data_IF_467626994764
#
_entry.id   IF_467626994764
#
_cell.length_a   1.000
_cell.length_b   1.000
_cell.length_c   1.000
_cell.angle_alpha   90.00
_cell.angle_beta   90.00
_cell.angle_gamma   90.00
#
_symmetry.space_group_name_H-M   'P 1'
#
loop_
_entity.id
_entity.type
_entity.pdbx_description
1 polymer ?
#
# COMPACT_ATOMS: atom_id res chain seq x y z
N UNK A 1 12.26 16.35 29.84
CA UNK A 1 13.24 14.68 29.23
C UNK A 1 12.79 13.71 29.97
N UNK A 2 11.78 13.54 30.80
CA UNK A 2 11.47 12.68 31.30
C UNK A 2 9.95 11.82 30.63
N UNK A 3 9.13 13.07 29.88
CA UNK A 3 7.78 13.31 29.21
C UNK A 3 8.58 12.57 27.99
N UNK A 4 9.35 13.22 27.15
CA UNK A 4 9.92 12.95 26.04
C UNK A 4 10.03 11.29 25.95
N UNK A 5 10.79 10.85 26.85
CA UNK A 5 10.83 9.16 26.96
C UNK A 5 9.70 8.23 27.37
N UNK A 6 8.77 8.68 28.20
CA UNK A 6 7.62 8.36 28.53
C UNK A 6 6.94 8.06 27.37
N UNK A 7 6.57 9.34 26.56
CA UNK A 7 5.80 9.35 25.18
C UNK A 7 6.31 8.48 24.04
N UNK A 8 7.52 7.94 23.83
CA UNK A 8 8.39 7.06 23.06
C UNK A 8 8.28 5.77 23.62
N UNK A 9 8.46 5.72 24.87
CA UNK A 9 7.66 4.39 25.43
C UNK A 9 6.21 4.15 24.77
N UNK A 10 5.55 4.67 25.34
CA UNK A 10 4.10 4.44 24.68
C UNK A 10 4.00 4.09 23.36
N UNK A 11 4.65 5.41 22.25
CA UNK A 11 4.73 4.42 20.88
C UNK A 11 5.26 3.69 20.13
N UNK A 12 6.37 3.39 21.15
CA UNK A 12 6.77 2.02 21.03
C UNK A 12 6.04 0.52 21.45
N UNK A 13 5.31 1.15 22.42
CA UNK A 13 4.47 -0.33 22.79
C UNK A 13 3.31 -0.30 22.27
N UNK A 14 2.58 0.55 21.42
CA UNK A 14 1.32 1.08 20.52
C UNK A 14 1.99 0.33 19.58
N UNK A 15 2.62 0.74 18.96
CA UNK A 15 3.21 -0.18 17.62
C UNK A 15 4.03 -1.65 17.44
N UNK A 16 4.07 -2.13 18.92
CA UNK A 16 4.45 -3.40 19.07
C UNK A 16 3.13 -4.47 19.37
N UNK A 17 2.10 -4.01 19.68
CA UNK A 17 0.62 -4.32 20.24
C UNK A 17 0.14 -4.52 18.55
N UNK A 18 0.09 -3.47 17.88
CA UNK A 18 -0.45 -3.08 16.87
C UNK A 18 -0.05 -4.26 15.29
N UNK A 19 1.28 -4.30 15.60
CA UNK A 19 2.01 -5.72 14.57
C UNK A 19 1.91 -6.59 15.21
N UNK A 20 1.45 -7.01 16.79
CA UNK A 20 0.97 -8.31 16.96
C UNK A 20 -0.64 -8.34 16.70
N UNK A 21 -1.33 -7.52 16.51
CA UNK A 21 -2.46 -7.48 15.86
C UNK A 21 -2.81 -7.95 14.64
N UNK A 22 -1.84 -7.10 13.41
CA UNK A 22 -1.58 -7.11 12.42
C UNK A 22 -1.51 -8.93 12.18
N UNK A 23 -0.25 -9.75 13.11
CA UNK A 23 0.11 -10.87 12.68
C UNK A 23 -0.72 -11.66 13.20
N UNK A 24 -1.82 -11.61 14.03
CA UNK A 24 -2.64 -12.42 14.25
C UNK A 24 -4.02 -12.60 13.10
N UNK A 25 -4.24 -11.30 12.33
CA UNK A 25 -5.55 -11.09 11.21
C UNK A 25 -4.41 -11.60 10.17
N UNK A 26 -3.01 -11.64 9.80
CA UNK A 26 -2.73 -12.57 8.92
C UNK A 26 -3.18 -13.59 8.96
N UNK A 27 -2.50 -14.84 10.45
CA UNK A 27 -2.85 -15.84 10.22
C UNK A 27 -4.32 -16.33 10.36
N UNK A 28 -5.41 -15.76 10.60
CA UNK A 28 -6.89 -15.72 10.44
C UNK A 28 -6.66 -16.23 8.67
N UNK A 29 -6.57 -14.69 8.27
CA UNK A 29 -6.53 -14.55 6.85
C UNK A 29 -6.14 -15.59 5.73
N UNK A 30 -4.67 -16.08 6.26
CA UNK A 30 -4.04 -17.24 5.60
C UNK A 30 -4.66 -18.12 5.03
N UNK A 31 -5.88 -18.47 5.93
CA UNK A 31 -6.80 -19.77 6.09
C UNK A 31 -7.47 -19.54 4.72
N UNK A 32 -7.94 -18.70 4.05
CA UNK A 32 -8.68 -18.44 3.13
C UNK A 32 -8.29 -18.81 2.15
N UNK A 33 -7.21 -18.64 2.04
CA UNK A 33 -6.04 -18.53 0.61
C UNK A 33 -5.76 -20.10 0.36
N UNK A 34 -6.23 -20.62 -0.92
CA UNK A 34 -5.76 -22.31 -1.02
C UNK A 34 -4.25 -21.73 -1.76
N UNK A 35 -3.27 -22.60 -1.84
CA UNK A 35 -2.14 -23.03 -2.46
C UNK A 35 -2.81 -23.93 -3.97
N UNK A 36 -1.93 -23.66 -5.05
CA UNK A 36 -1.67 -24.96 -5.96
C UNK A 36 -1.48 -26.06 -4.94
N UNK A 37 -2.85 -27.22 -5.15
CA UNK A 37 -2.12 -28.66 -4.40
C UNK A 37 -2.74 -28.58 -2.87
N UNK A 38 -3.31 -27.01 -2.10
CA UNK A 38 -3.66 -27.39 -0.93
C UNK A 38 -4.65 -28.19 -0.79
N UNK A 39 -5.02 -28.99 -0.36
CA UNK A 39 -6.17 -30.59 -0.63
C UNK A 39 -6.93 -30.39 1.24
N UNK A 40 -6.66 -29.05 1.64
CA UNK A 40 -6.98 -29.17 2.97
C UNK A 40 -8.72 -29.07 3.32
N UNK A 41 -9.60 -29.84 3.70
CA UNK A 41 -10.62 -29.17 4.13
C UNK A 41 -10.63 -28.16 5.02
N UNK A 42 -11.46 -26.79 4.25
CA UNK A 42 -11.49 -25.71 5.63
C UNK A 42 -12.84 -25.94 6.44
N UNK A 43 -12.57 -25.60 7.63
CA UNK A 43 -13.91 -25.66 8.75
C UNK A 43 -14.52 -24.49 8.11
N UNK A 44 -16.31 -24.50 8.66
CA UNK A 44 -16.99 -23.44 8.29
C UNK A 44 -16.71 -21.98 9.24
N UNK A 45 -15.70 -22.60 10.78
CA UNK A 45 -15.43 -21.50 11.64
C UNK A 45 -14.02 -20.77 11.25
N UNK A 46 -13.12 -21.94 10.02
CA UNK A 46 -12.07 -20.82 9.89
C UNK A 46 -12.51 -20.28 8.76
N UNK A 47 -13.16 -20.29 7.84
CA UNK A 47 -13.66 -19.26 6.71
C UNK A 47 -14.49 -18.38 7.66
N UNK A 48 -15.46 -18.57 8.55
CA UNK A 48 -15.71 -17.30 9.31
C UNK A 48 -14.72 -16.46 9.62
N UNK A 49 -13.59 -17.02 10.87
CA UNK A 49 -12.69 -15.95 11.02
C UNK A 49 -12.22 -15.58 9.94
N UNK A 50 -11.52 -16.07 9.47
CA UNK A 50 -10.87 -15.54 8.04
C UNK A 50 -12.05 -14.28 7.69
N UNK A 51 -12.66 -14.46 6.86
CA UNK A 51 -13.96 -13.34 6.37
C UNK A 51 -13.41 -11.58 7.43
N UNK A 52 -14.07 -12.73 8.93
CA UNK A 52 -14.01 -11.53 9.84
C UNK A 52 -12.45 -10.57 10.24
N UNK A 53 -11.20 -11.51 9.44
CA UNK A 53 -10.05 -10.95 9.36
C UNK A 53 -9.92 -9.70 8.54
N UNK A 54 -10.25 -10.55 7.00
CA UNK A 54 -10.20 -9.46 5.97
C UNK A 54 -11.14 -7.99 6.27
N UNK A 55 -12.42 -8.22 7.28
CA UNK A 55 -13.40 -7.23 7.05
C UNK A 55 -12.43 -6.45 8.08
N UNK A 56 -11.88 -6.71 9.11
CA UNK A 56 -10.94 -5.94 9.88
C UNK A 56 -9.97 -5.25 9.45
N UNK A 57 -8.99 -5.57 8.37
CA UNK A 57 -8.02 -5.72 7.68
C UNK A 57 -8.59 -4.36 6.62
N UNK A 58 -9.65 -4.52 6.46
CA UNK A 58 -10.23 -3.50 5.31
C UNK A 58 -11.08 -2.23 6.00
N UNK A 59 -11.47 -2.38 7.21
CA UNK A 59 -11.94 -1.51 8.14
C UNK A 59 -10.57 -0.69 8.70
N UNK A 60 -9.40 -1.33 8.74
CA UNK A 60 -8.16 -0.39 9.30
C UNK A 60 -7.60 0.35 8.24
N UNK A 61 -7.74 0.03 6.72
CA UNK A 61 -7.18 0.35 5.67
C UNK A 61 -7.91 1.97 5.65
N UNK A 62 -9.19 1.80 5.63
CA UNK A 62 -9.89 2.34 5.28
C UNK A 62 -10.10 4.06 6.90
N UNK A 63 -9.64 3.32 7.96
CA UNK A 63 -9.41 4.64 9.05
C UNK A 63 -8.24 5.03 9.41
N UNK A 64 -7.44 4.23 9.25
CA UNK A 64 -5.62 4.93 9.08
C UNK A 64 -5.08 4.81 7.78
N UNK A 65 -5.45 5.57 6.56
CA UNK A 65 -4.68 5.41 5.55
C UNK A 65 -3.44 5.54 5.37
N UNK A 66 -2.71 6.42 6.79
CA UNK A 66 -1.62 6.53 6.19
C UNK A 66 -0.59 6.39 7.61
N UNK A 67 -0.83 5.18 8.78
CA UNK A 67 -0.84 4.53 9.29
C UNK A 67 0.70 3.40 8.95
N UNK A 68 2.08 3.18 9.72
CA UNK A 68 3.11 2.94 9.08
C UNK A 68 3.07 1.30 8.33
N UNK A 69 2.18 0.46 8.56
CA UNK A 69 1.71 -0.58 8.16
C UNK A 69 0.92 -0.47 6.85
N UNK A 70 0.13 0.39 6.78
CA UNK A 70 -0.94 0.54 5.22
C UNK A 70 -0.43 -0.43 4.36
N UNK A 71 0.84 -0.02 3.86
CA UNK A 71 1.01 -0.53 2.68
C UNK A 71 1.29 -2.42 3.04
N UNK A 72 1.64 -2.74 3.99
CA UNK A 72 1.72 -3.77 4.59
C UNK A 72 0.40 -4.55 4.18
N UNK A 73 -1.03 -4.04 4.76
CA UNK A 73 -2.39 -4.22 4.69
C UNK A 73 -2.84 -4.53 3.03
N UNK A 74 -2.34 -3.40 2.66
CA UNK A 74 -2.60 -3.36 0.82
C UNK A 74 -2.03 -4.41 0.46
N UNK A 75 -0.93 -4.63 0.30
CA UNK A 75 -0.11 -5.60 -0.02
C UNK A 75 -0.80 -7.03 0.57
N UNK A 76 -1.07 -7.67 1.59
CA UNK A 76 -1.91 -8.89 2.24
C UNK A 76 -3.10 -9.07 1.65
N UNK A 77 -3.71 -7.49 1.76
CA UNK A 77 -5.60 -8.00 1.33
C UNK A 77 -5.75 -8.17 -0.49
N UNK A 78 -5.02 -7.36 -1.20
CA UNK A 78 -5.13 -7.42 -2.39
C UNK A 78 -5.29 -8.58 -3.03
N UNK A 79 -4.54 -10.19 -2.88
CA UNK A 79 -4.41 -10.76 -3.62
C UNK A 79 -5.81 -11.70 -3.24
N UNK A 80 -6.54 -11.20 -1.74
CA UNK A 80 -8.57 -11.69 -1.68
C UNK A 80 -9.22 -11.36 -2.45
N UNK A 81 -9.31 -9.74 -3.42
CA UNK A 81 -9.82 -9.44 -4.73
C UNK A 81 -9.82 -10.37 -5.80
N UNK A 82 -9.16 -11.66 -5.60
CA UNK A 82 -9.75 -13.04 -6.68
C UNK A 82 -9.51 -13.87 -5.72
N UNK A 83 -10.25 -14.37 -4.74
CA UNK A 83 -10.99 -15.06 -3.81
C UNK A 83 -12.08 -15.85 -4.07
N UNK A 84 -12.13 -16.72 -4.14
CA UNK A 84 -13.23 -17.91 -4.07
C UNK A 84 -14.30 -17.25 -3.83
N UNK A 85 -14.15 -17.03 -2.62
CA UNK A 85 -15.48 -16.62 -1.15
C UNK A 85 -15.71 -14.66 -1.70
N UNK A 86 -16.98 -15.07 -2.47
CA UNK A 86 -17.64 -13.56 -3.16
C UNK A 86 -17.83 -13.12 -1.62
N UNK A 87 -18.30 -13.24 -0.35
CA UNK A 87 -18.05 -11.94 1.14
C UNK A 87 -16.82 -11.12 0.93
N UNK A 88 -15.59 -12.21 0.73
CA UNK A 88 -14.28 -11.85 1.14
C UNK A 88 -13.83 -10.82 -0.42
N UNK A 89 -14.56 -11.17 -1.70
CA UNK A 89 -13.88 -9.76 -2.56
C UNK A 89 -14.61 -9.02 -2.62
N UNK A 90 -15.69 -9.09 -2.19
CA UNK A 90 -16.64 -7.39 -1.42
C UNK A 90 -16.00 -7.03 -0.47
N UNK A 91 -15.35 -7.43 0.51
CA UNK A 91 -15.35 -6.17 1.94
C UNK A 91 -14.44 -5.95 0.92
N UNK A 92 -13.24 -6.44 0.68
CA UNK A 92 -11.89 -5.85 -0.22
C UNK A 92 -12.20 -4.64 -1.31
N UNK A 93 -12.49 -5.17 -2.43
CA UNK A 93 -13.36 -3.95 -3.41
C UNK A 93 -14.07 -3.13 -2.41
N UNK A 94 -15.25 -2.86 -1.65
CA UNK A 94 -15.59 -2.32 -1.28
C UNK A 94 -14.66 -1.19 -0.17
N UNK A 95 -13.81 -2.01 0.11
CA UNK A 95 -12.33 -0.82 0.64
C UNK A 95 -11.80 -0.24 0.20
N UNK A 96 -11.22 -0.88 -1.03
CA UNK A 96 -10.54 -0.36 -2.02
C UNK A 96 -11.22 0.78 -2.39
N UNK A 97 -12.49 1.04 -2.97
CA UNK A 97 -13.63 1.65 -3.69
C UNK A 97 -13.18 3.13 -2.13
N UNK A 98 -13.57 2.64 -1.33
CA UNK A 98 -13.42 3.83 0.03
C UNK A 98 -12.12 4.67 0.11
N UNK A 99 -11.13 3.76 0.20
CA UNK A 99 -10.17 4.42 -0.21
C UNK A 99 -9.49 5.43 -1.31
N UNK A 100 -10.27 4.84 -2.87
CA UNK A 100 -10.00 5.83 -3.28
C UNK A 100 -10.76 7.28 -3.65
N UNK A 101 -11.40 7.18 -3.17
CA UNK A 101 -12.11 7.96 -2.65
C UNK A 101 -11.72 9.63 -2.07
N UNK A 102 -11.42 8.61 -0.50
CA UNK A 102 -10.58 9.04 0.80
C UNK A 102 -9.20 9.51 0.31
N UNK A 103 -8.94 8.82 -0.15
CA UNK A 103 -6.99 9.64 -0.12
C UNK A 103 -6.65 10.37 -1.42
N UNK A 104 -6.81 11.41 0.01
CA UNK A 104 -6.55 12.86 -1.10
C UNK A 104 -4.90 12.95 -1.87
N UNK A 105 -3.95 12.20 -1.17
CA UNK A 105 -2.64 12.48 -1.75
C UNK A 105 -2.39 11.62 -2.38
N UNK A 106 -3.58 10.46 -2.80
CA UNK A 106 -3.12 9.40 -3.88
C UNK A 106 -1.89 8.41 -3.92
N UNK A 107 -1.04 8.28 -2.52
CA UNK A 107 -0.62 7.74 -2.21
C UNK A 107 -0.58 6.21 -2.36
N UNK A 108 -1.73 5.81 -1.22
CA UNK A 108 -2.37 4.65 -1.17
C UNK A 108 -3.01 3.67 -2.11
N UNK A 109 -3.48 4.74 -3.06
CA UNK A 109 -4.46 4.81 -4.40
C UNK A 109 -3.32 4.18 -5.52
N UNK A 110 -1.99 4.86 -5.51
CA UNK A 110 -1.19 4.17 -6.43
C UNK A 110 -0.86 3.08 -5.77
N UNK A 111 -0.41 2.72 -4.57
CA UNK A 111 0.34 1.68 -4.06
C UNK A 111 -1.40 0.47 -4.30
N UNK A 112 -1.97 0.28 -4.17
CA UNK A 112 -3.22 -0.15 -4.55
C UNK A 112 -2.98 -0.68 -6.19
N UNK A 113 -3.07 0.63 -6.30
CA UNK A 113 -3.32 0.49 -8.36
C UNK A 113 -1.97 -0.63 -8.96
N UNK A 114 -0.87 -0.44 -8.19
CA UNK A 114 -0.01 -0.89 -8.46
C UNK A 114 0.36 -2.38 -8.15
N UNK A 115 -0.27 -2.93 -6.61
CA UNK A 115 -0.57 -4.42 -6.49
C UNK A 115 -1.76 -5.07 -7.05
N UNK A 116 -2.42 -4.45 -7.56
CA UNK A 116 -3.37 -5.13 -8.76
C UNK A 116 -2.83 -5.12 -10.15
N UNK A 117 -1.81 -4.57 -10.55
CA UNK A 117 -1.38 -4.40 -11.57
C UNK A 117 -0.32 -5.88 -11.63
N UNK A 118 0.53 -6.07 -10.46
CA UNK A 118 0.82 -7.21 -9.98
C UNK A 118 0.46 -8.39 -10.15
N UNK A 119 -0.85 -8.24 -9.29
CA UNK A 119 -1.62 -9.66 -9.31
C UNK A 119 -2.29 -9.90 -11.01
N UNK A 120 -2.40 -9.16 -11.52
CA UNK A 120 -3.00 -9.31 -12.99
C UNK A 120 -1.77 -10.30 -13.80
N UNK A 121 -0.81 -9.46 -13.62
CA UNK A 121 0.94 -10.46 -14.76
C UNK A 121 0.57 -11.36 -13.56
N UNK A 122 0.98 -11.84 -12.38
CA UNK A 122 1.41 -13.13 -11.64
C UNK A 122 0.02 -14.15 -11.76
N UNK A 123 -1.26 -13.49 -12.29
CA UNK A 123 -2.45 -14.56 -12.91
C UNK A 123 -2.70 -14.37 -14.46
N UNK A 124 -1.61 -14.19 -15.02
CA UNK A 124 -1.74 -14.28 -16.45
C UNK A 124 -3.13 -13.92 -17.20
N UNK A 125 -3.55 -12.52 -16.46
CA UNK A 125 -4.85 -11.87 -16.93
C UNK A 125 -6.24 -12.88 -16.25
N UNK A 126 -5.73 -14.53 -15.81
CA UNK A 126 -6.79 -15.22 -15.58
C UNK A 126 -7.56 -14.34 -14.14
N UNK A 127 -7.81 -13.42 -14.20
CA UNK A 127 -8.71 -12.99 -12.56
C UNK A 127 -10.13 -12.49 -12.84
N UNK A 128 -10.83 -12.65 -11.72
CA UNK A 128 -12.33 -12.19 -11.78
C UNK A 128 -12.13 -10.79 -12.15
N UNK A 129 -13.59 -10.67 -12.42
CA UNK A 129 -13.94 -9.26 -12.87
C UNK A 129 -13.55 -8.44 -11.45
N UNK A 130 -13.99 -8.39 -10.25
CA UNK A 130 -13.49 -7.68 -9.56
C UNK A 130 -12.29 -6.71 -9.50
N UNK A 131 -11.81 -7.83 -9.51
CA UNK A 131 -9.94 -7.14 -9.76
C UNK A 131 -9.88 -5.94 -10.80
N UNK A 132 -10.39 -6.08 -11.95
CA UNK A 132 -10.28 -4.96 -12.98
C UNK A 132 -11.31 -3.94 -12.42
N UNK A 133 -13.10 -3.79 -12.36
CA UNK A 133 -14.29 -2.97 -12.02
C UNK A 133 -13.70 -2.07 -10.67
N UNK A 134 -12.65 -2.86 -10.10
CA UNK A 134 -12.64 -1.71 -8.81
C UNK A 134 -11.63 -0.82 -9.23
N UNK A 135 -11.16 -0.57 -10.06
CA UNK A 135 -10.49 0.15 -11.15
C UNK A 135 -11.32 1.70 -11.58
N UNK A 136 -12.13 1.41 -12.15
CA UNK A 136 -13.34 2.15 -12.59
C UNK A 136 -13.59 3.04 -11.45
N UNK A 137 -13.08 2.95 -10.17
CA UNK A 137 -13.95 3.86 -9.02
C UNK A 137 -12.71 4.92 -8.83
N UNK A 138 -11.66 5.00 -9.55
CA UNK A 138 -10.85 6.16 -8.98
C UNK A 138 -10.80 7.42 -10.25
N UNK A 139 -10.95 8.20 -9.46
CA UNK A 139 -11.22 9.87 -9.65
C UNK A 139 -10.32 10.29 -10.42
N UNK A 140 -9.99 10.02 -11.65
CA UNK A 140 -8.59 10.53 -12.76
C UNK A 140 -9.29 11.74 -13.17
N UNK A 141 -10.73 11.96 -12.74
CA UNK A 141 -10.77 13.40 -13.31
C UNK A 141 -10.29 14.76 -13.00
N UNK A 142 -9.83 15.61 -13.94
CA UNK A 142 -8.31 16.60 -13.79
C UNK A 142 -6.88 16.37 -13.56
N UNK A 143 -6.31 15.05 -14.13
CA UNK A 143 -5.18 15.47 -13.88
C UNK A 143 -4.70 15.83 -15.87
N UNK A 144 -4.11 16.57 -15.73
CA UNK A 144 -3.45 18.05 -16.47
C UNK A 144 -2.33 16.99 -17.14
N UNK A 145 -1.92 15.86 -17.84
CA UNK A 145 -1.06 15.19 -18.33
C UNK A 145 0.34 15.76 -18.25
N UNK A 146 -0.25 17.57 -19.41
CA UNK A 146 0.80 17.91 -19.94
C UNK A 146 1.78 18.91 -18.82
N UNK A 147 1.11 19.35 -17.91
CA UNK A 147 1.92 20.15 -16.15
C UNK A 147 2.52 19.01 -15.62
N UNK A 148 1.29 17.81 -15.51
CA UNK A 148 2.74 16.88 -14.95
C UNK A 148 3.92 16.65 -15.62
N UNK A 149 4.31 16.62 -17.07
CA UNK A 149 5.12 16.28 -18.03
C UNK A 149 5.59 17.13 -17.62
N UNK A 150 5.26 18.77 -17.49
CA UNK A 150 6.59 20.23 -17.63
C UNK A 150 6.86 19.95 -16.34
N UNK A 151 6.23 19.71 -15.61
CA UNK A 151 7.11 19.56 -13.90
C UNK A 151 8.12 19.07 -13.52
N UNK A 152 7.71 17.54 -14.40
CA UNK A 152 8.85 16.39 -14.27
C UNK A 152 10.00 16.78 -14.92
N UNK A 153 9.94 17.53 -16.06
CA UNK A 153 10.86 18.68 -17.03
C UNK A 153 11.77 19.56 -15.65
N UNK A 154 11.33 20.48 -15.79
CA UNK A 154 11.80 21.23 -14.89
C UNK A 154 12.51 20.89 -13.42
N UNK A 155 11.52 19.71 -12.80
CA UNK A 155 12.68 19.75 -11.41
C UNK A 155 13.63 18.75 -12.15
N UNK A 156 14.05 17.91 -12.91
CA UNK A 156 15.11 17.55 -13.90
C UNK A 156 16.23 18.40 -14.23
N UNK A 157 15.90 19.73 -14.69
CA UNK A 157 16.31 20.64 -14.98
C UNK A 157 17.03 21.10 -13.70
N UNK A 158 15.92 21.14 -12.45
CA UNK A 158 16.74 22.34 -10.88
C UNK A 158 17.67 21.18 -11.03
N UNK A 159 17.90 19.60 -10.58
CA UNK A 159 18.25 18.42 -10.40
C UNK A 159 20.09 19.03 -11.11
N UNK A 160 19.96 19.21 -12.36
CA UNK A 160 20.91 19.30 -12.98
C UNK A 160 21.80 20.40 -12.81
N UNK A 161 20.65 21.91 -12.32
CA UNK A 161 21.73 23.18 -12.44
C UNK A 161 22.21 22.80 -11.19
N UNK A 162 21.41 22.09 -9.39
CA UNK A 162 22.31 21.75 -8.51
C UNK A 162 23.64 20.99 -8.39
N UNK A 163 23.61 20.13 -9.29
CA UNK A 163 24.84 19.22 -9.41
C UNK A 163 25.65 19.85 -10.10
N UNK A 164 25.54 20.22 -11.18
CA UNK A 164 26.55 21.51 -11.40
C UNK A 164 27.32 22.40 -10.59
N UNK A 165 26.60 23.09 -9.89
CA UNK A 165 26.94 24.01 -9.02
C UNK A 165 27.57 23.34 -7.92
N UNK A 166 27.42 21.93 -7.23
CA UNK A 166 27.84 21.44 -5.85
C UNK A 166 29.34 21.04 -6.83
N UNK A 167 29.57 20.54 -8.47
CA UNK A 167 30.80 20.21 -8.81
C UNK A 167 31.60 21.37 -9.27
N UNK A 168 31.00 22.41 -9.42
CA UNK A 168 31.97 23.45 -9.25
C UNK A 168 32.57 24.01 -8.22
N UNK A 169 31.82 24.03 -7.15
CA UNK A 169 32.45 24.51 -6.19
C UNK A 169 33.37 23.35 -5.10
N UNK A 170 33.36 21.95 -5.54
CA UNK A 170 33.97 20.98 -5.44
C UNK A 170 35.55 21.13 -5.89
N UNK A 171 35.39 21.74 -7.76
CA UNK A 171 36.82 22.11 -8.14
C UNK A 171 37.49 23.25 -7.56
N UNK A 172 36.96 24.32 -7.22
CA UNK A 172 37.39 25.64 -6.69
C UNK A 172 37.90 25.06 -5.18
N UNK A 173 37.78 24.13 -4.42
CA UNK A 173 37.92 23.89 -2.91
C UNK A 173 39.67 22.77 -3.64
N UNK A 174 39.62 22.17 -4.56
CA UNK A 174 40.62 21.45 -5.18
C UNK A 174 41.84 22.48 -5.55
N UNK A 175 41.63 23.59 -5.99
CA UNK A 175 42.76 24.33 -6.62
C UNK A 175 43.14 25.40 -5.58
N UNK A 176 42.12 25.57 -4.59
CA UNK A 176 42.86 26.29 -3.32
C UNK A 176 43.64 25.69 -2.38
N UNK A 177 43.76 24.28 -2.51
CA UNK A 177 44.60 23.62 -1.22
C UNK A 177 45.66 22.97 -2.12
N UNK A 178 46.26 23.77 -3.57
CA UNK A 178 47.57 23.78 -3.66
C UNK A 178 48.88 24.81 -4.14
N UNK A 179 48.60 25.41 -2.85
CA UNK A 179 49.43 26.96 -2.76
C UNK A 179 49.87 26.78 -1.59
#
# INVERSE_FOLDING_TARGET
KKDTRELQNFEKSLLKGYREYLNRLEKLVSKLFKKKGDTRMRSKQEISLGELGIKCLCELLIAHPYFNYTKNIVRLITPYLNSNFTVVRQNVYNAFRKTFICDKRGEITLEIVKRINDLVKKKHHAVKPEVISVLSNLRIQDINLDKIKEDEQKEKKLMAKKSRVINLSKKERKVGNNY
#
